data_IF_018565832412
#
_entry.id   IF_018565832412
#
_cell.length_a   1.000
_cell.length_b   1.000
_cell.length_c   1.000
_cell.angle_alpha   90.00
_cell.angle_beta   90.00
_cell.angle_gamma   90.00
#
_symmetry.space_group_name_H-M   'P 1'
#
loop_
_entity.id
_entity.type
_entity.pdbx_description
1 polymer ?
#
# COMPACT_ATOMS: atom_id res chain seq x y z
N UNK A 1 -13.54 0.19 -20.69
CA UNK A 1 -13.68 0.22 -20.22
C UNK A 1 -13.31 1.04 -19.41
N UNK A 2 -13.38 0.84 -18.86
CA UNK A 2 -12.84 1.96 -18.31
C UNK A 2 -13.62 2.91 -18.12
N UNK A 3 -14.97 2.82 -18.48
CA UNK A 3 -15.89 3.23 -17.54
C UNK A 3 -16.31 2.92 -15.93
N UNK A 4 -15.87 2.23 -15.88
CA UNK A 4 -16.28 1.70 -14.27
C UNK A 4 -15.40 2.84 -13.64
N UNK A 5 -14.51 3.58 -13.82
CA UNK A 5 -13.82 4.27 -13.26
C UNK A 5 -14.33 5.16 -12.45
N UNK A 6 -15.61 5.67 -13.35
CA UNK A 6 -16.25 6.64 -12.79
C UNK A 6 -16.99 6.52 -11.89
N UNK A 7 -17.11 5.24 -11.66
CA UNK A 7 -18.20 5.01 -10.46
C UNK A 7 -17.35 4.89 -9.16
N UNK A 8 -16.31 4.49 -9.41
CA UNK A 8 -15.69 4.34 -8.44
C UNK A 8 -14.80 5.44 -7.53
N UNK A 9 -15.56 5.37 -6.35
CA UNK A 9 -14.89 6.49 -5.28
C UNK A 9 -13.44 6.12 -4.70
N UNK A 10 -12.75 4.87 -4.96
CA UNK A 10 -12.11 4.23 -4.38
C UNK A 10 -10.89 5.21 -5.29
N UNK A 11 -9.61 5.38 -4.24
CA UNK A 11 -8.99 5.90 -4.97
C UNK A 11 -7.27 4.94 -4.85
N UNK A 12 -6.69 4.66 -6.06
CA UNK A 12 -5.85 3.73 -6.24
C UNK A 12 -4.45 4.54 -6.49
N UNK A 13 -3.17 4.36 -5.60
CA UNK A 13 -2.31 4.85 -5.88
C UNK A 13 -1.03 3.94 -5.96
N UNK A 14 0.18 3.99 -6.37
CA UNK A 14 1.16 3.43 -6.28
C UNK A 14 2.49 3.87 -6.51
N UNK A 15 2.98 3.51 -5.53
CA UNK A 15 4.41 4.10 -4.74
C UNK A 15 5.48 3.01 -5.10
N UNK A 16 6.68 4.02 -5.26
CA UNK A 16 8.01 2.87 -5.72
C UNK A 16 8.43 2.89 -4.17
N UNK A 17 9.17 1.63 -3.78
CA UNK A 17 9.23 1.14 -2.41
C UNK A 17 11.00 0.33 -2.49
N UNK A 18 11.12 0.09 -1.73
CA UNK A 18 11.99 -0.61 -1.47
C UNK A 18 12.19 -1.52 -0.29
N UNK A 19 12.67 -2.88 -0.40
CA UNK A 19 12.57 -3.88 0.16
C UNK A 19 13.56 -4.89 -0.23
N UNK A 20 13.86 -5.80 0.67
CA UNK A 20 15.14 -6.68 0.46
C UNK A 20 14.94 -7.84 -0.08
N UNK A 21 13.70 -8.68 0.06
CA UNK A 21 13.57 -9.83 -0.09
C UNK A 21 12.13 -9.83 0.09
N UNK A 22 11.43 -10.90 -1.06
CA UNK A 22 10.50 -11.41 -1.27
C UNK A 22 9.44 -11.50 0.13
N UNK A 23 9.75 -12.54 1.06
CA UNK A 23 9.14 -12.49 1.91
C UNK A 23 9.13 -11.68 2.59
N UNK A 24 9.72 -10.53 2.67
CA UNK A 24 9.58 -8.64 3.41
C UNK A 24 8.54 -8.53 2.75
N UNK A 25 8.59 -8.46 1.38
CA UNK A 25 7.06 -7.86 0.49
C UNK A 25 6.19 -8.65 1.13
N UNK A 26 5.94 -9.67 1.00
CA UNK A 26 4.91 -10.33 1.50
C UNK A 26 4.51 -9.94 3.08
N UNK A 27 5.36 -10.19 3.72
CA UNK A 27 4.79 -9.48 5.25
C UNK A 27 4.69 -7.98 5.31
N UNK A 28 4.99 -7.06 4.66
CA UNK A 28 4.64 -5.80 4.55
C UNK A 28 2.91 -5.82 4.15
N UNK A 29 3.10 -6.47 3.14
CA UNK A 29 1.20 -6.54 2.09
C UNK A 29 0.22 -6.76 2.98
N UNK A 30 0.73 -7.97 4.08
CA UNK A 30 -0.57 -8.47 4.90
C UNK A 30 -0.39 -7.27 6.01
N UNK A 31 0.70 -6.88 6.68
CA UNK A 31 0.52 -5.77 7.70
C UNK A 31 -0.40 -4.80 6.84
N UNK A 32 -0.02 -4.17 5.61
CA UNK A 32 -0.83 -3.16 4.96
C UNK A 32 -2.29 -3.39 4.72
N UNK A 33 -2.73 -4.67 4.54
CA UNK A 33 -3.58 -5.04 4.17
C UNK A 33 -4.84 -4.64 5.56
N UNK A 34 -4.29 -5.09 6.78
CA UNK A 34 -5.40 -4.74 7.71
C UNK A 34 -4.53 -2.99 8.25
N UNK A 35 -4.46 -2.18 7.44
CA UNK A 35 -4.61 -0.81 8.06
C UNK A 35 -5.89 -0.34 7.27
N UNK A 36 -6.58 0.40 8.65
CA UNK A 36 -7.87 1.04 8.54
C UNK A 36 -7.90 1.95 7.70
N UNK A 37 -8.57 1.92 6.57
CA UNK A 37 -8.96 3.06 5.50
C UNK A 37 -8.17 2.28 4.15
N UNK A 38 -7.58 1.01 4.36
CA UNK A 38 -6.93 0.36 3.28
C UNK A 38 -7.77 -0.59 2.70
N UNK A 39 -8.70 -0.47 1.51
CA UNK A 39 -9.33 -1.28 0.88
C UNK A 39 -8.51 -2.79 0.28
N UNK A 40 -7.62 -2.61 -0.26
CA UNK A 40 -6.38 -3.42 -0.74
C UNK A 40 -5.05 -3.20 -1.17
N UNK A 41 -4.19 -4.03 -0.84
CA UNK A 41 -2.78 -3.24 -0.96
C UNK A 41 -1.92 -4.95 -1.63
N UNK A 42 -1.45 -4.41 -2.68
CA UNK A 42 -0.16 -5.06 -3.22
C UNK A 42 0.87 -4.76 -3.45
N UNK A 43 1.83 -6.04 -2.69
CA UNK A 43 3.44 -4.97 -2.88
C UNK A 43 4.10 -6.23 -3.46
N UNK A 44 4.72 -5.39 -4.88
CA UNK A 44 5.45 -6.16 -6.00
C UNK A 44 6.81 -6.40 -5.54
N UNK A 45 7.67 -7.41 -5.26
CA UNK A 45 9.44 -7.27 -5.02
C UNK A 45 9.58 -7.22 -6.31
N UNK A 46 9.22 -7.38 -7.45
CA UNK A 46 10.18 -7.70 -9.04
C UNK A 46 10.33 -6.31 -9.32
N UNK A 47 9.12 -5.36 -9.07
CA UNK A 47 9.04 -4.41 -9.46
C UNK A 47 9.36 -3.01 -8.36
N UNK A 48 9.47 -3.48 -7.23
CA UNK A 48 9.56 -2.49 -6.02
C UNK A 48 8.45 -1.93 -6.13
N UNK A 49 7.34 -2.03 -6.48
CA UNK A 49 6.36 -1.10 -6.31
C UNK A 49 5.12 -1.44 -5.20
N UNK A 50 4.59 -0.68 -4.85
CA UNK A 50 3.42 -1.19 -4.14
C UNK A 50 2.77 -0.48 -4.22
N UNK A 51 1.15 -0.81 -4.34
CA UNK A 51 -0.38 0.06 -5.02
C UNK A 51 -1.33 -0.76 -3.92
N UNK A 52 -1.82 0.59 -3.40
CA UNK A 52 -2.69 0.66 -2.35
C UNK A 52 -4.04 0.97 -2.73
N UNK A 53 -5.28 0.78 -2.46
CA UNK A 53 -6.68 1.24 -3.10
C UNK A 53 -7.06 1.15 -1.47
N UNK A 54 -7.47 2.67 -1.64
CA UNK A 54 -7.93 2.86 -0.37
C UNK A 54 -9.36 3.34 -0.16
N UNK A 55 -9.86 3.39 1.11
CA UNK A 55 -11.45 3.17 0.89
C UNK A 55 -12.22 4.26 0.71
N UNK A 56 -13.61 4.90 0.67
CA UNK A 56 -13.95 5.49 0.11
C UNK A 56 -14.16 6.48 1.04
N UNK A 57 -14.06 7.87 1.14
CA UNK A 57 -13.76 8.98 2.11
C UNK A 57 -12.82 8.62 3.14
N UNK A 58 -11.55 8.03 3.00
CA UNK A 58 -10.11 7.70 3.58
C UNK A 58 -9.65 8.81 3.33
N UNK A 59 -8.70 9.34 4.47
CA UNK A 59 -7.72 10.32 4.57
C UNK A 59 -6.69 9.70 3.63
N UNK A 60 -6.07 9.56 2.75
CA UNK A 60 -4.94 9.45 2.29
C UNK A 60 -3.50 9.52 3.28
N UNK A 61 -3.29 10.96 3.81
CA UNK A 61 -2.51 11.34 4.03
C UNK A 61 -2.48 10.48 5.76
N UNK A 62 -3.78 9.99 6.29
CA UNK A 62 -3.53 9.72 7.44
C UNK A 62 -3.40 8.04 7.46
N UNK A 63 -3.75 7.24 6.17
CA UNK A 63 -3.90 6.48 5.91
C UNK A 63 -2.55 5.79 5.57
N UNK A 64 -2.12 6.64 4.71
CA UNK A 64 -0.27 6.60 4.56
C UNK A 64 0.49 6.69 5.44
N UNK A 65 0.47 7.64 6.84
CA UNK A 65 1.16 7.59 8.06
C UNK A 65 1.16 5.93 8.49
N UNK A 66 -0.18 5.20 8.87
CA UNK A 66 -0.33 4.16 9.61
C UNK A 66 0.35 2.83 8.54
N UNK A 67 0.05 2.90 6.45
CA UNK A 67 0.50 1.99 6.29
C UNK A 67 2.17 1.87 6.43
N UNK A 68 3.20 3.33 6.65
CA UNK A 68 4.05 3.07 6.57
C UNK A 68 4.37 2.83 7.87
N UNK A 69 3.94 3.29 8.84
CA UNK A 69 4.20 2.76 10.54
C UNK A 69 3.97 0.93 10.89
N UNK A 70 3.20 0.31 9.76
CA UNK A 70 2.65 -0.80 9.99
C UNK A 70 3.60 -1.69 9.33
N UNK A 71 4.08 -1.33 8.32
CA UNK A 71 4.96 -2.04 7.37
C UNK A 71 6.27 -2.06 7.98
N UNK A 72 6.97 -0.71 8.91
CA UNK A 72 7.86 -1.00 9.31
C UNK A 72 8.18 -1.51 10.76
N UNK A 73 6.59 -1.78 11.11
CA UNK A 73 6.52 -2.73 12.28
C UNK A 73 7.37 -4.58 11.75
N UNK A 74 6.39 -4.89 10.68
CA UNK A 74 7.18 -5.89 10.19
C UNK A 74 8.91 -6.39 9.30
N UNK A 75 8.78 -4.92 8.70
CA UNK A 75 10.21 -5.13 8.33
C UNK A 75 10.68 -3.40 8.17
N UNK A 76 11.79 -3.17 9.40
CA UNK A 76 11.98 -1.94 9.44
C UNK A 76 13.48 -1.13 8.42
N UNK A 77 13.57 -2.29 7.50
CA UNK A 77 13.98 -1.76 6.24
C UNK A 77 13.11 -1.05 5.41
N UNK A 78 12.07 -1.54 5.07
CA UNK A 78 11.23 -0.74 4.29
C UNK A 78 11.66 0.41 4.50
N UNK A 79 11.04 1.35 3.37
CA UNK A 79 10.89 2.55 2.75
C UNK A 79 10.26 2.67 1.20
N UNK A 80 9.36 4.10 1.34
CA UNK A 80 8.19 4.33 0.57
C UNK A 80 9.60 5.47 -0.06
N UNK A 81 9.85 5.45 -1.52
CA UNK A 81 10.82 6.02 -1.96
C UNK A 81 9.99 7.65 -2.59
N UNK A 82 8.45 7.55 -3.04
CA UNK A 82 8.15 8.56 -3.69
C UNK A 82 6.44 9.33 -3.36
#
# INVERSE_FOLDING_TARGET
>A
MPAENKKSKHMKKSYKIEVDCANCANLVEEAVNKVEGVKEAVVSFMTQKMKIEFEEGADIDKVMEDVLRSAKKVESDFEILN
#
